data_IF_778178345767
#
_entry.id   IF_778178345767
#
_cell.length_a   1.000
_cell.length_b   1.000
_cell.length_c   1.000
_cell.angle_alpha   90.00
_cell.angle_beta   90.00
_cell.angle_gamma   90.00
#
_symmetry.space_group_name_H-M   'P 1'
#
loop_
_entity.id
_entity.type
_entity.pdbx_description
1 polymer ?
#
# COMPACT_ATOMS: atom_id res chain seq x y z
N UNK A 1 -0.12 14.48 -23.02
CA UNK A 1 -0.96 14.00 -21.87
C UNK A 1 -1.45 12.85 -21.52
N UNK A 2 -1.31 11.75 -21.20
CA UNK A 2 -2.31 11.08 -20.44
C UNK A 2 -2.90 11.10 -18.78
N UNK A 3 -4.36 11.50 -19.46
CA UNK A 3 -5.19 11.35 -18.21
C UNK A 3 -5.66 10.30 -18.22
N UNK A 4 -5.53 9.77 -17.01
CA UNK A 4 -5.76 8.68 -16.51
C UNK A 4 -7.69 8.62 -16.85
N UNK A 5 -8.26 7.32 -17.26
CA UNK A 5 -9.35 7.06 -17.60
C UNK A 5 -10.16 6.81 -16.24
N UNK A 6 -11.19 6.85 -16.13
CA UNK A 6 -12.21 6.30 -15.26
C UNK A 6 -11.48 5.38 -14.76
N UNK A 7 -12.13 4.24 -15.80
CA UNK A 7 -11.27 2.76 -15.48
C UNK A 7 -9.69 2.78 -14.58
N UNK A 8 -8.67 3.30 -14.71
CA UNK A 8 -7.54 3.25 -14.60
C UNK A 8 -7.64 3.87 -13.21
N UNK A 9 -8.43 5.57 -12.77
CA UNK A 9 -8.85 5.95 -11.27
C UNK A 9 -9.13 4.16 -10.29
N UNK A 10 -10.52 4.17 -10.46
CA UNK A 10 -10.74 2.84 -9.94
C UNK A 10 -9.73 1.90 -9.45
N UNK A 11 -8.99 1.66 -10.60
CA UNK A 11 -8.42 0.09 -10.23
C UNK A 11 -7.38 0.72 -9.48
N UNK A 12 -6.79 2.22 -9.70
CA UNK A 12 -5.60 3.01 -8.61
C UNK A 12 -6.07 2.58 -7.08
N UNK A 13 -7.69 2.89 -7.45
CA UNK A 13 -7.93 3.24 -5.82
C UNK A 13 -8.12 1.54 -4.74
N UNK A 14 -8.53 1.18 -5.92
CA UNK A 14 -8.97 -0.63 -5.43
C UNK A 14 -7.56 -0.93 -4.99
N UNK A 15 -6.28 -0.82 -5.91
CA UNK A 15 -5.30 -1.08 -5.78
C UNK A 15 -4.74 -0.18 -4.07
N UNK A 16 -4.87 0.48 -4.25
CA UNK A 16 -4.36 1.45 -2.92
C UNK A 16 -5.03 0.98 -1.52
N UNK A 17 -6.72 0.54 -1.61
CA UNK A 17 -7.16 -0.20 -0.80
C UNK A 17 -6.71 -1.49 -0.22
N UNK A 18 -6.42 -1.78 -1.37
CA UNK A 18 -5.62 -3.14 -1.21
C UNK A 18 -4.13 -3.20 -0.10
N UNK A 19 -3.21 -2.16 -0.90
CA UNK A 19 -1.88 -1.79 0.06
C UNK A 19 -1.94 -1.58 1.71
N UNK A 20 -2.88 -1.12 1.52
CA UNK A 20 -3.36 -0.72 3.39
C UNK A 20 -4.19 -1.80 3.90
N UNK A 21 -4.91 -2.88 3.15
CA UNK A 21 -5.19 -3.66 3.53
C UNK A 21 -4.43 -5.09 4.10
N UNK A 22 -3.31 -4.78 3.03
CA UNK A 22 -1.93 -5.99 3.15
C UNK A 22 -1.18 -5.33 4.29
N UNK A 23 -0.84 -4.20 4.67
CA UNK A 23 -0.65 -3.34 5.56
C UNK A 23 -0.68 -3.52 7.04
N UNK A 24 -2.31 -3.48 7.08
CA UNK A 24 -2.87 -4.13 8.52
C UNK A 24 -2.73 -5.14 8.73
N UNK A 25 -3.32 -6.08 7.75
CA UNK A 25 -2.65 -7.45 7.72
C UNK A 25 -1.49 -8.07 8.43
N UNK A 26 -0.89 -7.63 7.82
CA UNK A 26 0.52 -7.74 8.25
C UNK A 26 1.63 -7.77 9.31
N UNK A 27 1.37 -6.53 9.99
CA UNK A 27 1.04 -5.55 11.35
C UNK A 27 0.25 -6.31 12.46
N UNK A 28 -0.67 -6.84 11.97
CA UNK A 28 -1.68 -7.58 13.09
C UNK A 28 -1.14 -9.30 13.05
N UNK A 29 0.19 -9.90 11.88
CA UNK A 29 0.13 -10.88 12.24
C UNK A 29 1.90 -10.99 13.02
N UNK A 30 1.90 -9.42 12.99
CA UNK A 30 3.25 -8.88 13.48
C UNK A 30 3.45 -8.66 14.65
N UNK A 31 2.14 -8.79 15.22
CA UNK A 31 1.78 -8.83 17.03
C UNK A 31 1.15 -10.51 17.43
N UNK A 32 0.95 -11.30 16.26
CA UNK A 32 0.50 -12.28 17.01
C UNK A 32 1.66 -13.05 17.09
N UNK A 33 2.51 -13.14 15.70
CA UNK A 33 3.94 -13.80 16.14
C UNK A 33 4.80 -13.54 17.36
N UNK A 34 5.23 -15.06 17.63
CA UNK A 34 6.16 -15.00 19.05
C UNK A 34 7.81 -14.96 18.50
N UNK A 35 7.95 -15.30 17.71
CA UNK A 35 9.06 -15.78 16.30
C UNK A 35 9.41 -14.51 16.28
N UNK A 36 10.73 -13.73 16.60
CA UNK A 36 11.57 -12.90 16.22
C UNK A 36 11.82 -12.43 14.54
N UNK A 37 11.80 -13.66 13.80
CA UNK A 37 12.22 -13.81 12.65
C UNK A 37 10.93 -13.58 11.98
N UNK A 38 9.99 -13.94 12.23
CA UNK A 38 8.74 -13.73 11.52
C UNK A 38 8.29 -12.90 11.57
N UNK A 39 8.15 -11.93 13.34
CA UNK A 39 8.04 -10.40 13.49
C UNK A 39 8.23 -9.58 12.33
N UNK A 40 9.85 -10.05 11.99
CA UNK A 40 10.54 -9.08 11.47
C UNK A 40 9.91 -8.91 9.89
N UNK A 41 10.21 -10.29 9.30
CA UNK A 41 9.46 -10.21 7.99
C UNK A 41 7.96 -9.40 7.98
N UNK A 42 7.16 -10.00 8.99
CA UNK A 42 5.72 -9.42 8.54
C UNK A 42 6.16 -7.66 8.83
N UNK A 43 6.77 -7.32 10.06
CA UNK A 43 6.87 -5.68 9.70
C UNK A 43 7.73 -5.34 8.50
N UNK A 44 8.64 -5.86 8.11
CA UNK A 44 9.49 -5.53 6.96
C UNK A 44 8.18 -5.74 5.36
N UNK A 45 7.56 -6.33 5.88
CA UNK A 45 6.20 -6.75 4.22
C UNK A 45 5.49 -5.35 4.85
N UNK A 46 4.89 -5.04 6.02
CA UNK A 46 3.80 -3.75 6.27
C UNK A 46 4.53 -2.55 5.65
N UNK A 47 5.98 -2.44 6.10
CA UNK A 47 7.01 -1.21 5.69
C UNK A 47 6.62 -1.12 3.96
N UNK A 48 6.69 -2.30 3.29
CA UNK A 48 7.15 -2.08 1.87
C UNK A 48 5.35 -1.62 1.34
N UNK A 49 4.23 -2.46 1.74
CA UNK A 49 2.83 -2.16 1.96
C UNK A 49 2.47 -0.21 1.81
N UNK A 50 3.15 0.00 2.57
CA UNK A 50 3.36 1.39 3.33
C UNK A 50 3.87 2.20 2.18
N UNK A 51 5.02 2.14 2.15
CA UNK A 51 5.81 2.55 0.93
C UNK A 51 5.17 2.64 -0.59
N UNK A 52 4.90 1.64 -0.98
CA UNK A 52 3.93 1.51 -1.80
C UNK A 52 2.76 2.40 -2.29
N UNK A 53 1.82 2.55 -0.92
CA UNK A 53 0.66 3.01 -0.88
C UNK A 53 1.06 4.66 -1.43
N UNK A 54 2.25 5.16 -0.33
CA UNK A 54 2.49 6.43 0.16
C UNK A 54 2.98 7.12 -1.51
N UNK A 55 3.76 6.26 -2.54
CA UNK A 55 4.12 6.44 -3.80
C UNK A 55 3.36 6.78 -4.83
N UNK A 56 2.27 5.81 -4.60
CA UNK A 56 1.11 5.33 -5.73
C UNK A 56 0.32 6.85 -5.34
N UNK A 57 0.17 7.15 -3.89
CA UNK A 57 -0.92 8.51 -3.77
C UNK A 57 0.19 9.89 -4.26
N UNK A 58 1.33 10.12 -4.05
CA UNK A 58 2.12 11.26 -4.87
C UNK A 58 2.10 10.76 -5.99
N UNK A 59 2.28 9.72 -6.96
CA UNK A 59 1.85 9.80 -8.38
C UNK A 59 0.12 10.43 -8.51
N UNK A 60 -0.83 9.82 -8.09
CA UNK A 60 -2.23 10.67 -8.70
C UNK A 60 -2.26 11.88 -7.77
N UNK A 61 -1.68 12.75 -6.79
CA UNK A 61 -1.79 13.54 -6.62
C UNK A 61 -1.51 14.57 -7.30
N UNK A 62 -0.02 14.30 -7.75
CA UNK A 62 0.57 15.11 -8.98
C UNK A 62 -0.07 15.26 -10.26
N UNK A 63 -0.71 13.79 -10.86
CA UNK A 63 -1.40 13.98 -11.69
C UNK A 63 -2.88 14.74 -11.92
N UNK A 64 -3.46 15.03 -10.62
CA UNK A 64 -4.79 15.51 -10.18
C UNK A 64 -4.52 16.96 -10.01
N UNK A 65 -3.45 17.97 -10.30
CA UNK A 65 -2.79 18.78 -9.69
C UNK A 65 -2.67 19.51 -10.75
N UNK A 66 -2.46 18.89 -11.89
CA UNK A 66 -2.64 19.86 -13.41
C UNK A 66 -3.28 19.87 -14.56
#
# INVERSE_FOLDING_TARGET
MHHLTQRELMFLEDYLKNEQLCTKTMNFYAEQCTDPSIKQLCQDCAQSHQQNYQTMVRHLSSHTLQ
#
